data_IF_184669935766
#
_entry.id   IF_184669935766
#
_cell.length_a   1.000
_cell.length_b   1.000
_cell.length_c   1.000
_cell.angle_alpha   90.00
_cell.angle_beta   90.00
_cell.angle_gamma   90.00
#
_symmetry.space_group_name_H-M   'P 1'
#
loop_
_entity.id
_entity.type
_entity.pdbx_description
1 polymer ?
#
# COMPACT_ATOMS: atom_id res chain seq x y z
N UNK A 1 9.37 -20.04 -13.17
CA UNK A 1 7.97 -19.71 -13.47
C UNK A 1 7.92 -19.40 -15.34
N UNK A 2 6.61 -19.99 -15.77
CA UNK A 2 6.20 -19.48 -17.50
C UNK A 2 6.24 -17.78 -17.23
N UNK A 3 7.26 -17.16 -18.40
CA UNK A 3 7.33 -16.11 -18.32
C UNK A 3 5.61 -15.02 -18.73
N UNK A 4 5.16 -15.75 -19.37
CA UNK A 4 3.80 -15.17 -19.24
C UNK A 4 3.27 -15.01 -17.88
N UNK A 5 2.94 -15.87 -16.90
CA UNK A 5 2.47 -15.31 -16.09
C UNK A 5 3.26 -14.32 -15.02
N UNK A 6 4.44 -13.98 -14.79
CA UNK A 6 4.74 -12.65 -14.50
C UNK A 6 4.67 -11.27 -15.62
N UNK A 7 4.48 -11.60 -17.03
CA UNK A 7 4.22 -10.65 -17.69
C UNK A 7 2.54 -9.90 -17.02
N UNK A 8 1.79 -11.20 -16.68
CA UNK A 8 0.45 -10.92 -16.79
C UNK A 8 0.54 -9.88 -15.65
N UNK A 9 0.82 -10.09 -13.90
CA UNK A 9 1.13 -9.82 -12.96
C UNK A 9 1.56 -8.48 -12.71
N UNK A 10 2.42 -8.10 -13.89
CA UNK A 10 3.58 -6.62 -14.03
C UNK A 10 2.43 -5.93 -14.25
N UNK A 11 1.45 -6.26 -15.68
CA UNK A 11 1.04 -5.51 -16.66
C UNK A 11 -0.29 -5.14 -15.44
N UNK A 12 -1.15 -6.36 -14.78
CA UNK A 12 -2.07 -5.94 -13.65
C UNK A 12 -1.65 -4.57 -12.75
N UNK A 13 0.13 -4.67 -11.74
CA UNK A 13 0.81 -3.83 -11.02
C UNK A 13 0.17 -2.55 -11.66
N UNK A 14 1.11 -2.20 -13.37
CA UNK A 14 1.01 -1.20 -13.63
C UNK A 14 -0.38 -0.52 -14.33
N UNK A 15 -1.54 -1.21 -14.33
CA UNK A 15 -2.84 -1.01 -15.05
C UNK A 15 -3.50 -0.50 -13.35
N UNK A 16 -3.39 -0.87 -12.34
CA UNK A 16 -4.06 -0.32 -10.57
C UNK A 16 -2.85 0.76 -10.64
N UNK A 17 -1.70 0.74 -10.52
CA UNK A 17 -1.28 2.11 -10.34
C UNK A 17 -1.67 3.11 -11.52
N UNK A 18 -2.09 3.36 -12.67
CA UNK A 18 -2.30 3.96 -13.77
C UNK A 18 -4.40 4.27 -13.33
N UNK A 19 -4.98 4.04 -12.76
CA UNK A 19 -6.28 3.44 -12.41
C UNK A 19 -5.93 4.69 -10.68
N UNK A 20 -5.49 4.27 -10.01
CA UNK A 20 -5.09 5.12 -8.71
C UNK A 20 -4.88 6.85 -9.37
N UNK A 21 -3.46 6.27 -10.03
CA UNK A 21 -3.56 7.98 -10.39
C UNK A 21 -4.71 8.73 -11.17
N UNK A 22 -5.12 8.34 -12.06
CA UNK A 22 -6.30 9.25 -12.53
C UNK A 22 -7.49 9.15 -11.66
N UNK A 23 -7.83 8.34 -10.68
CA UNK A 23 -8.48 8.54 -9.20
C UNK A 23 -7.95 9.84 -8.48
N UNK A 24 -6.84 9.88 -8.58
CA UNK A 24 -6.10 10.95 -7.74
C UNK A 24 -6.12 12.19 -7.99
N UNK A 25 -5.82 12.39 -9.33
CA UNK A 25 -5.73 13.49 -10.12
C UNK A 25 -7.29 13.94 -10.55
N UNK A 26 -8.21 13.17 -10.77
CA UNK A 26 -9.52 13.74 -11.32
C UNK A 26 -10.58 13.58 -10.30
N UNK A 27 -10.38 12.51 -9.92
CA UNK A 27 -11.53 11.91 -9.25
C UNK A 27 -11.60 12.53 -7.57
N UNK A 28 -10.71 12.38 -6.82
CA UNK A 28 -10.40 12.74 -5.78
C UNK A 28 -10.77 14.44 -5.55
N UNK A 29 -10.07 15.62 -6.11
CA UNK A 29 -9.97 16.73 -6.04
C UNK A 29 -11.82 17.40 -6.37
N UNK A 30 -12.58 16.40 -7.22
CA UNK A 30 -13.81 16.76 -7.86
C UNK A 30 -14.49 16.15 -6.35
N UNK A 31 -14.25 15.35 -5.77
CA UNK A 31 -15.11 14.50 -4.64
C UNK A 31 -14.93 15.98 -3.33
N UNK A 32 -13.86 16.03 -3.13
CA UNK A 32 -13.71 17.03 -2.06
C UNK A 32 -14.52 18.47 -2.54
N UNK A 33 -14.30 18.97 -3.80
CA UNK A 33 -15.10 20.36 -3.97
C UNK A 33 -16.81 19.81 -3.64
N UNK A 34 -17.53 19.13 -4.42
CA UNK A 34 -18.55 18.43 -3.82
C UNK A 34 -19.16 18.12 -2.57
N UNK A 35 -17.95 17.49 -1.62
CA UNK A 35 -18.58 17.34 -0.30
C UNK A 35 -18.73 18.82 0.07
N UNK A 36 -17.21 19.25 0.22
CA UNK A 36 -17.57 21.22 0.49
C UNK A 36 -18.54 22.00 0.14
N UNK A 37 -19.09 21.54 -1.27
CA UNK A 37 -20.67 22.16 -1.26
C UNK A 37 -21.78 21.76 -0.42
N UNK A 38 -21.69 20.37 -0.46
CA UNK A 38 -22.78 19.60 0.43
C UNK A 38 -22.55 19.94 2.21
N UNK A 39 -22.17 20.22 2.36
CA UNK A 39 -21.50 20.39 4.10
C UNK A 39 -20.65 21.41 3.89
N UNK A 40 -20.75 22.24 3.65
CA UNK A 40 -20.08 23.83 4.06
C UNK A 40 -19.33 23.90 5.33
N UNK A 41 -20.04 23.73 6.46
CA UNK A 41 -20.02 23.14 7.78
C UNK A 41 -18.41 22.62 7.90
N UNK A 42 -18.44 21.93 6.98
CA UNK A 42 -16.92 21.10 7.20
C UNK A 42 -15.88 21.37 6.03
N UNK A 43 -16.22 22.33 5.10
CA UNK A 43 -15.59 22.90 3.81
C UNK A 43 -13.78 23.15 4.24
N UNK A 44 -13.79 23.25 5.57
CA UNK A 44 -12.39 23.73 6.31
C UNK A 44 -11.68 22.31 6.34
N UNK A 45 -12.43 21.00 6.14
CA UNK A 45 -11.76 19.54 6.32
C UNK A 45 -11.33 19.21 5.11
N UNK A 46 -12.22 19.89 4.27
CA UNK A 46 -11.35 19.51 2.93
C UNK A 46 -10.07 19.38 2.29
N UNK A 47 -8.99 20.73 2.40
CA UNK A 47 -7.94 20.81 2.51
C UNK A 47 -6.86 19.62 3.52
N UNK A 48 -7.10 19.70 4.72
CA UNK A 48 -6.69 18.61 5.69
C UNK A 48 -7.00 17.05 5.09
N UNK A 49 -7.97 16.91 4.46
CA UNK A 49 -8.49 15.57 4.21
C UNK A 49 -7.37 15.08 3.05
N UNK A 50 -7.68 16.02 1.67
CA UNK A 50 -7.01 15.64 0.69
C UNK A 50 -5.82 15.80 0.62
N UNK A 51 -5.08 16.43 1.58
CA UNK A 51 -3.76 16.58 2.32
C UNK A 51 -3.25 15.05 2.59
N UNK A 52 -3.95 14.42 3.18
CA UNK A 52 -3.92 13.11 3.89
C UNK A 52 -3.55 12.00 2.93
N UNK A 53 -4.49 12.47 2.32
CA UNK A 53 -4.68 10.59 0.76
C UNK A 53 -3.77 10.84 0.06
N UNK A 54 -3.31 12.37 -0.33
CA UNK A 54 -2.12 12.81 -1.52
C UNK A 54 -0.71 11.64 -0.37
N UNK A 55 -0.82 12.05 0.60
CA UNK A 55 0.01 11.55 1.81
C UNK A 55 -0.08 10.32 1.81
N UNK A 56 -1.13 9.77 1.98
CA UNK A 56 -0.43 8.41 1.83
C UNK A 56 -0.66 7.81 0.02
N UNK A 57 -1.00 8.25 -0.89
CA UNK A 57 -0.58 8.23 -2.30
C UNK A 57 0.80 7.47 -2.54
N UNK A 58 1.85 8.80 -1.63
CA UNK A 58 3.26 8.30 -1.78
C UNK A 58 3.58 6.67 -1.42
N UNK A 59 3.71 6.13 -0.38
CA UNK A 59 3.13 4.81 0.35
C UNK A 59 3.68 3.39 -0.77
N UNK A 60 2.02 4.18 -1.34
CA UNK A 60 1.35 2.91 -2.15
C UNK A 60 1.87 2.89 -3.30
N UNK A 61 2.32 4.05 -3.84
CA UNK A 61 3.05 3.97 -5.46
C UNK A 61 4.84 3.17 -5.10
N UNK A 62 5.47 3.27 -3.76
CA UNK A 62 6.53 3.04 -3.63
C UNK A 62 5.90 1.74 -3.85
N UNK A 63 5.24 0.45 -2.66
CA UNK A 63 4.51 -0.27 -2.12
C UNK A 63 4.54 -1.47 -3.70
N UNK A 64 3.56 -0.70 -4.35
CA UNK A 64 3.59 -1.18 -6.10
C UNK A 64 5.23 -1.49 -6.76
N UNK A 65 6.15 0.05 -6.72
CA UNK A 65 7.35 -0.18 -7.31
C UNK A 65 8.27 -1.50 -6.46
N UNK A 66 7.82 -1.37 -5.59
CA UNK A 66 8.93 -2.75 -4.28
C UNK A 66 8.31 -4.26 -5.31
N UNK A 67 6.94 -3.98 -5.35
CA UNK A 67 6.42 -5.37 -6.07
C UNK A 67 6.60 -5.76 -7.28
N UNK A 68 6.99 -4.68 -8.14
CA UNK A 68 7.70 -5.01 -9.60
C UNK A 68 9.24 -5.63 -9.40
N UNK A 69 9.61 -4.66 -8.68
CA UNK A 69 11.27 -5.40 -8.29
C UNK A 69 11.20 -6.73 -7.92
N UNK A 70 10.35 -7.17 -6.80
CA UNK A 70 10.53 -8.84 -6.81
C UNK A 70 10.16 -9.64 -7.22
N UNK A 71 9.02 -9.05 -8.59
CA UNK A 71 8.72 -9.74 -9.83
C UNK A 71 10.04 -10.14 -10.48
N UNK A 72 10.29 -9.47 -10.85
CA UNK A 72 11.63 -8.98 -11.18
C UNK A 72 12.79 -9.93 -10.71
N UNK A 73 13.02 -9.93 -9.82
CA UNK A 73 13.94 -10.94 -8.51
C UNK A 73 13.40 -12.44 -9.21
N UNK A 74 12.22 -12.67 -9.33
CA UNK A 74 11.54 -13.75 -9.15
C UNK A 74 12.02 -14.38 -10.85
N UNK A 75 11.78 -13.46 -11.88
CA UNK A 75 11.93 -13.99 -13.26
C UNK A 75 13.37 -14.03 -13.59
N UNK A 76 14.33 -13.69 -12.87
CA UNK A 76 16.03 -13.57 -12.50
C UNK A 76 16.57 -15.09 -11.68
N UNK A 77 15.60 -15.34 -10.58
CA UNK A 77 15.87 -16.96 -10.29
C UNK A 77 16.77 -16.72 -9.53
N UNK A 78 16.65 -15.23 -8.80
CA UNK A 78 17.44 -14.24 -7.76
C UNK A 78 16.25 -14.38 -6.51
N UNK A 79 14.72 -14.99 -6.65
CA UNK A 79 13.69 -14.63 -5.45
C UNK A 79 14.40 -14.97 -4.46
N UNK A 80 15.08 -15.66 -4.05
CA UNK A 80 15.61 -16.45 -2.94
C UNK A 80 17.23 -15.40 -2.86
N UNK A 81 17.01 -14.23 -2.19
CA UNK A 81 17.93 -13.05 -2.03
C UNK A 81 17.80 -11.66 -1.03
N UNK A 82 18.71 -11.46 -0.26
CA UNK A 82 18.73 -10.68 0.68
C UNK A 82 18.08 -9.23 0.09
N UNK A 83 17.82 -9.33 -1.73
CA UNK A 83 17.36 -7.74 -2.03
C UNK A 83 15.95 -8.13 -2.13
N UNK A 84 15.46 -9.24 -2.36
CA UNK A 84 13.58 -9.88 -2.23
C UNK A 84 12.92 -9.72 -0.63
N UNK A 85 13.86 -9.69 0.04
CA UNK A 85 13.35 -9.97 2.05
C UNK A 85 13.48 -8.21 2.17
N UNK A 86 14.31 -7.32 1.57
CA UNK A 86 14.60 -6.10 1.45
C UNK A 86 13.11 -5.48 0.63
N UNK A 87 12.35 -5.84 -0.38
CA UNK A 87 11.64 -5.44 -1.22
C UNK A 87 10.33 -6.03 -0.35
N UNK A 88 10.11 -6.99 0.35
CA UNK A 88 9.60 -7.42 1.22
C UNK A 88 9.29 -6.58 2.49
N UNK A 89 10.38 -6.26 3.20
CA UNK A 89 10.19 -5.15 4.08
C UNK A 89 9.60 -3.86 3.76
N UNK A 90 9.87 -3.19 3.25
CA UNK A 90 9.40 -2.10 2.07
C UNK A 90 7.96 -2.15 2.12
N UNK A 91 7.24 -3.50 1.56
CA UNK A 91 5.77 -3.32 1.04
C UNK A 91 4.99 -3.41 2.45
N UNK A 92 5.73 -4.03 3.75
CA UNK A 92 5.05 -4.12 5.09
C UNK A 92 5.34 -2.61 5.72
N UNK A 93 6.67 -1.74 5.61
CA UNK A 93 6.49 -0.45 6.41
C UNK A 93 5.94 0.50 5.35
N UNK A 94 5.67 0.55 3.77
CA UNK A 94 4.54 0.86 3.12
C UNK A 94 3.09 0.84 3.79
N UNK A 95 2.71 -0.46 3.89
CA UNK A 95 1.16 -0.87 4.28
C UNK A 95 1.03 -0.55 5.58
N UNK A 96 2.34 -0.16 6.79
CA UNK A 96 2.04 -0.14 7.81
C UNK A 96 1.90 1.49 8.18
N UNK A 97 2.35 2.67 7.25
CA UNK A 97 2.28 4.03 7.62
C UNK A 97 0.87 4.37 6.87
N UNK A 98 0.70 3.40 5.57
CA UNK A 98 -0.80 3.45 5.05
C UNK A 98 -1.68 3.36 6.29
N UNK A 99 -1.63 2.44 6.81
CA UNK A 99 -2.45 2.12 8.01
C UNK A 99 -2.48 3.40 9.36
N UNK A 100 -1.13 3.44 9.64
CA UNK A 100 -1.79 4.44 10.98
C UNK A 100 -1.66 6.13 10.35
N UNK A 101 -1.88 6.75 9.00
CA UNK A 101 -1.87 7.95 8.43
C UNK A 101 -3.84 7.59 8.29
N UNK A 102 -4.31 6.41 7.79
CA UNK A 102 -5.68 6.19 7.98
C UNK A 102 -6.15 6.13 9.93
N UNK A 103 -5.65 5.72 10.27
CA UNK A 103 -6.01 5.96 11.78
C UNK A 103 -6.27 7.15 12.79
N UNK A 104 -4.99 8.16 12.16
CA UNK A 104 -4.62 9.17 12.66
C UNK A 104 -6.14 10.50 12.02
N UNK A 105 -6.12 10.15 10.68
CA UNK A 105 -7.18 11.02 10.03
C UNK A 105 -8.69 10.20 10.58
N UNK A 106 -8.46 9.23 10.80
CA UNK A 106 -10.01 8.41 11.39
C UNK A 106 -10.12 9.44 12.54
N UNK A 107 -9.13 9.25 13.65
CA UNK A 107 -9.48 9.48 15.26
C UNK A 107 -9.63 11.63 14.89
N UNK A 108 -8.95 11.97 13.92
CA UNK A 108 -8.90 13.54 13.88
C UNK A 108 -10.51 14.15 13.56
N UNK A 109 -10.78 13.32 12.25
CA UNK A 109 -12.07 13.39 11.44
C UNK A 109 -13.56 13.09 12.50
N UNK A 110 -13.08 12.09 13.42
CA UNK A 110 -14.01 11.71 14.75
C UNK A 110 -13.89 13.15 15.52
N UNK A 111 -13.13 13.77 16.41
CA UNK A 111 -12.86 14.87 17.23
C UNK A 111 -13.86 16.03 16.57
N UNK A 112 -13.67 16.14 15.11
CA UNK A 112 -14.44 17.64 14.64
C UNK A 112 -15.78 17.10 14.36
N UNK A 113 -16.87 16.08 14.92
CA UNK A 113 -17.52 15.79 14.65
C UNK A 113 -18.25 15.55 13.63
N UNK A 114 -17.39 15.58 12.42
CA UNK A 114 -17.89 15.35 11.19
C UNK A 114 -17.96 14.02 10.60
N UNK A 115 -18.67 12.78 11.28
CA UNK A 115 -18.61 11.70 11.34
C UNK A 115 -19.76 10.91 10.84
N UNK A 116 -19.29 11.20 9.39
CA UNK A 116 -20.71 10.58 8.47
C UNK A 116 -20.75 8.87 8.61
N UNK A 117 -21.45 7.82 8.42
CA UNK A 117 -21.31 6.65 8.03
C UNK A 117 -20.41 6.37 7.27
N UNK A 118 -20.10 6.81 6.37
CA UNK A 118 -19.45 6.81 5.38
C UNK A 118 -17.65 6.74 5.92
N UNK A 119 -17.43 7.71 6.43
CA UNK A 119 -16.16 8.00 6.74
C UNK A 119 -16.01 6.85 7.97
N UNK A 120 -16.74 6.00 8.84
CA UNK A 120 -16.57 5.28 9.97
C UNK A 120 -15.98 4.13 9.06
N UNK A 121 -16.90 3.64 8.38
CA UNK A 121 -16.43 2.38 7.62
C UNK A 121 -15.01 3.01 6.69
N UNK A 122 -14.99 3.72 6.23
CA UNK A 122 -13.51 3.81 5.34
C UNK A 122 -12.12 3.95 6.50
N UNK A 123 -12.82 4.40 7.64
CA UNK A 123 -12.07 4.90 8.79
C UNK A 123 -11.38 3.62 9.32
N UNK A 124 -12.12 2.16 9.10
CA UNK A 124 -11.64 1.23 9.90
C UNK A 124 -11.11 -0.03 8.61
N UNK A 125 -11.73 -0.10 7.64
CA UNK A 125 -11.97 -0.91 6.34
C UNK A 125 -10.13 -0.43 5.77
N UNK A 126 -9.99 0.51 5.30
CA UNK A 126 -8.73 0.82 4.93
C UNK A 126 -7.58 0.25 5.64
N UNK A 127 -7.32 0.99 7.10
CA UNK A 127 -6.19 0.51 8.07
C UNK A 127 -6.46 -1.21 8.24
N UNK A 128 -7.56 -2.16 8.13
CA UNK A 128 -7.86 -3.25 8.48
C UNK A 128 -7.01 -4.10 7.02
N UNK A 129 -7.21 -3.24 5.94
CA UNK A 129 -6.66 -3.92 4.22
C UNK A 129 -5.83 -4.01 4.54
N UNK A 130 -4.62 -2.47 5.21
CA UNK A 130 -3.47 -2.47 5.19
C UNK A 130 -2.94 -2.89 5.97
N UNK A 131 -3.43 -3.37 7.28
CA UNK A 131 -2.67 -4.40 8.62
C UNK A 131 -2.66 -5.93 7.84
N UNK A 132 -3.69 -6.62 7.17
CA UNK A 132 -3.54 -7.35 6.61
C UNK A 132 -2.66 -7.57 5.76
N UNK A 133 -2.43 -6.56 4.53
CA UNK A 133 -1.22 -6.80 3.74
C UNK A 133 0.06 -6.85 4.50
N UNK A 134 0.34 -5.91 5.61
CA UNK A 134 1.70 -5.63 5.97
C UNK A 134 1.41 -7.10 6.95
N UNK A 135 0.68 -7.98 7.59
CA UNK A 135 1.14 -8.91 8.50
C UNK A 135 1.43 -9.96 7.06
N UNK A 136 1.08 -9.76 6.26
CA UNK A 136 1.05 -10.86 4.98
C UNK A 136 2.77 -10.77 4.54
N UNK A 137 2.60 -9.79 4.39
CA UNK A 137 4.32 -8.91 3.72
C UNK A 137 5.44 -9.91 4.68
N UNK A 138 5.08 -9.28 6.36
CA UNK A 138 5.43 -9.78 7.32
C UNK A 138 5.92 -11.25 7.31
N UNK A 139 4.99 -12.32 7.33
CA UNK A 139 5.24 -13.75 6.89
C UNK A 139 5.45 -14.19 5.54
N UNK A 140 5.78 -12.90 4.65
CA UNK A 140 6.24 -13.57 3.09
C UNK A 140 8.22 -13.22 3.77
N UNK A 141 7.80 -12.62 4.40
CA UNK A 141 9.39 -11.52 4.88
C UNK A 141 10.25 -12.59 6.08
N UNK A 142 9.47 -13.02 6.64
CA UNK A 142 10.14 -14.47 7.65
C UNK A 142 9.99 -15.61 7.06
N UNK A 143 9.51 -16.29 6.26
CA UNK A 143 9.94 -17.42 5.47
C UNK A 143 10.59 -17.16 4.48
N UNK A 144 10.50 -16.30 3.64
CA UNK A 144 11.55 -16.11 2.49
C UNK A 144 13.12 -15.82 3.57
N UNK A 145 13.49 -15.30 4.43
CA UNK A 145 14.59 -15.24 5.13
C UNK A 145 15.26 -16.76 5.64
N UNK A 146 14.24 -17.84 5.98
CA UNK A 146 14.48 -18.86 6.52
C UNK A 146 14.87 -19.74 5.56
N UNK A 147 14.32 -19.92 4.43
CA UNK A 147 14.81 -20.07 2.91
C UNK A 147 16.12 -20.08 2.62
N UNK A 148 16.78 -18.31 2.42
CA UNK A 148 17.83 -18.14 2.32
C UNK A 148 18.96 -18.58 2.69
N UNK A 149 18.67 -18.94 4.59
CA UNK A 149 19.41 -19.41 5.73
C UNK A 149 19.82 -20.62 5.39
N UNK A 150 18.67 -21.41 5.39
CA UNK A 150 18.71 -22.50 4.52
C UNK A 150 19.56 -22.86 3.11
N UNK A 151 19.38 -22.29 2.55
CA UNK A 151 19.98 -22.51 1.57
C UNK A 151 21.42 -22.31 1.68
N UNK A 152 21.74 -20.95 2.44
CA UNK A 152 23.80 -20.36 2.64
C UNK A 152 24.16 -21.50 3.44
N UNK A 153 23.50 -22.55 4.63
CA UNK A 153 23.75 -23.91 5.44
C UNK A 153 24.34 -24.54 4.35
N UNK A 154 22.92 -25.14 3.78
CA UNK A 154 23.76 -26.33 2.35
C UNK A 154 24.56 -25.88 1.35
N UNK A 155 24.80 -24.80 1.07
CA UNK A 155 26.27 -24.14 0.00
C UNK A 155 27.37 -24.18 1.29
N UNK A 156 27.81 -24.24 2.02
CA UNK A 156 29.11 -24.48 3.15
C UNK A 156 29.10 -25.73 3.22
N UNK A 157 28.09 -26.56 3.15
CA UNK A 157 28.58 -27.94 4.10
C UNK A 157 28.64 -28.94 3.00
N UNK A 158 29.05 -28.50 1.28
CA UNK A 158 29.34 -29.74 0.01
C UNK A 158 30.62 -29.35 0.08
#
# INVERSE_FOLDING_TARGET
MNNVSSIFLRVAICMIGIIVLFLCFFWLPWQARVLAEVYPEYAHLQYPLLIGIYMTALPFFYALYSALKLLHYIDKDTAFSSLSVKELKTIKLCALLICVLYIIGFFYLSSQQAGNPVTFILGIFIPFVSACIAIFAALLQKLLQKAIDLKSENDLTV
#
